data_IF_409996285697
#
_entry.id   IF_409996285697
#
_cell.length_a   1.000
_cell.length_b   1.000
_cell.length_c   1.000
_cell.angle_alpha   90.00
_cell.angle_beta   90.00
_cell.angle_gamma   90.00
#
_symmetry.space_group_name_H-M   'P 1'
#
loop_
_entity.id
_entity.type
_entity.pdbx_description
1 polymer ?
#
# COMPACT_ATOMS: atom_id res chain seq x y z
N UNK A 1 -14.52 -2.31 -14.92
CA UNK A 1 -14.16 -0.99 -15.96
C UNK A 1 -13.36 -0.77 -14.86
N UNK A 2 -12.18 -0.31 -15.50
CA UNK A 2 -11.11 0.75 -14.66
C UNK A 2 -11.26 2.22 -15.45
N UNK A 3 -11.18 3.53 -14.75
CA UNK A 3 -11.06 4.61 -14.92
C UNK A 3 -10.13 5.16 -14.60
N UNK A 4 -9.56 6.24 -15.90
CA UNK A 4 -7.80 6.67 -15.47
C UNK A 4 -8.57 8.04 -14.19
N UNK A 5 -7.92 8.17 -13.35
CA UNK A 5 -8.00 8.97 -12.30
C UNK A 5 -7.26 10.25 -12.76
N UNK A 6 -7.30 11.58 -12.55
CA UNK A 6 -6.81 12.99 -12.54
C UNK A 6 -5.94 12.88 -11.89
N UNK A 7 -4.69 12.37 -12.19
CA UNK A 7 -3.57 12.40 -11.03
C UNK A 7 -2.11 12.38 -11.80
N UNK A 8 -1.39 12.89 -11.43
CA UNK A 8 0.13 12.68 -11.63
C UNK A 8 0.46 11.36 -11.57
N UNK A 9 0.71 11.40 -13.22
CA UNK A 9 1.18 9.61 -13.40
C UNK A 9 2.46 9.04 -13.11
N UNK A 10 3.74 10.85 -12.29
CA UNK A 10 4.92 10.51 -12.05
C UNK A 10 4.99 10.22 -10.95
N UNK A 11 4.46 10.67 -10.16
CA UNK A 11 4.37 11.27 -8.82
C UNK A 11 3.50 9.81 -7.80
N UNK A 12 3.99 8.74 -7.96
CA UNK A 12 3.63 7.54 -7.54
C UNK A 12 4.64 7.32 -5.91
N UNK A 13 3.45 6.76 -5.10
CA UNK A 13 4.37 5.77 -3.73
C UNK A 13 4.22 4.45 -3.74
N UNK A 14 5.46 3.54 -4.63
CA UNK A 14 5.21 2.31 -3.82
C UNK A 14 5.29 1.23 -3.09
N UNK A 15 4.65 -0.05 -2.69
CA UNK A 15 4.68 -0.26 -1.11
C UNK A 15 5.97 -1.06 -1.20
N UNK A 16 6.77 -1.86 -2.61
CA UNK A 16 8.05 -2.04 -2.56
C UNK A 16 8.95 -0.91 -2.22
N UNK A 17 8.91 0.31 -2.26
CA UNK A 17 10.13 1.22 -2.47
C UNK A 17 10.55 1.16 -0.80
N UNK A 18 9.10 0.92 0.31
CA UNK A 18 9.21 1.09 1.80
C UNK A 18 9.93 -0.29 2.29
N UNK A 19 9.67 -1.23 1.83
CA UNK A 19 9.98 -2.88 1.95
C UNK A 19 11.56 -2.86 1.83
N UNK A 20 12.09 -2.33 0.42
CA UNK A 20 13.58 -1.85 0.17
C UNK A 20 14.32 -1.24 0.68
N UNK A 21 13.84 0.38 0.95
CA UNK A 21 14.94 1.14 1.97
C UNK A 21 14.07 1.80 3.25
N UNK A 22 13.17 0.79 4.04
CA UNK A 22 13.39 0.99 5.58
C UNK A 22 14.17 0.22 6.24
N UNK A 23 15.08 -0.61 5.95
CA UNK A 23 16.45 -1.61 6.57
C UNK A 23 17.39 -0.91 6.38
N UNK A 24 17.86 0.06 4.96
CA UNK A 24 18.80 0.54 4.59
C UNK A 24 18.74 1.94 5.72
N UNK A 25 17.14 2.45 5.77
CA UNK A 25 17.29 3.96 6.85
C UNK A 25 17.90 3.17 8.45
N UNK A 26 17.35 2.05 8.56
CA UNK A 26 17.75 1.49 10.34
C UNK A 26 18.74 1.38 10.13
N UNK A 27 19.81 0.66 9.04
CA UNK A 27 21.06 0.38 9.47
C UNK A 27 22.28 1.30 9.68
N UNK A 28 21.80 3.16 8.46
CA UNK A 28 22.18 4.28 8.55
C UNK A 28 21.63 4.79 10.35
N UNK A 29 20.40 4.97 10.27
CA UNK A 29 20.18 5.90 11.98
C UNK A 29 21.29 4.88 12.56
N UNK A 30 21.28 3.98 12.75
CA UNK A 30 22.31 2.66 13.87
C UNK A 30 23.49 3.28 13.78
N UNK A 31 24.50 3.29 12.49
CA UNK A 31 25.92 3.81 12.36
C UNK A 31 25.82 5.68 12.88
N UNK A 32 24.87 5.91 12.89
CA UNK A 32 24.85 7.36 13.34
C UNK A 32 24.67 7.55 15.12
N UNK A 33 24.22 6.78 15.38
CA UNK A 33 24.05 6.48 16.59
C UNK A 33 25.67 5.54 16.88
N UNK A 34 26.22 4.61 16.69
CA UNK A 34 27.34 4.63 16.64
C UNK A 34 28.38 5.08 16.40
N UNK A 35 28.00 6.38 15.98
CA UNK A 35 29.38 7.40 15.89
C UNK A 35 29.15 8.27 17.14
N UNK A 36 27.69 8.71 17.73
CA UNK A 36 27.10 9.34 18.52
C UNK A 36 27.64 8.54 20.05
N UNK A 37 27.73 7.56 20.26
CA UNK A 37 28.30 6.75 21.40
C UNK A 37 29.99 6.33 21.68
N UNK A 38 30.52 6.50 19.83
CA UNK A 38 31.99 6.86 20.12
C UNK A 38 32.54 8.18 20.71
N UNK A 39 31.85 8.99 19.81
CA UNK A 39 32.01 10.28 20.51
C UNK A 39 32.04 11.14 21.89
N UNK A 40 30.65 10.25 22.88
CA UNK A 40 30.43 10.39 23.84
C UNK A 40 31.37 9.95 24.68
N UNK A 41 31.82 8.42 24.47
CA UNK A 41 32.95 8.09 25.36
C UNK A 41 33.86 8.64 25.31
N UNK A 42 34.79 9.12 24.05
CA UNK A 42 36.02 10.04 23.49
C UNK A 42 35.79 10.90 24.58
N UNK A 43 35.09 11.74 25.09
CA UNK A 43 34.76 12.87 25.53
C UNK A 43 34.21 12.79 27.17
N UNK A 44 34.99 11.16 27.30
CA UNK A 44 34.59 11.04 29.02
C UNK A 44 33.12 11.44 29.66
N UNK A 45 31.74 11.17 28.75
CA UNK A 45 30.66 11.64 28.76
C UNK A 45 29.76 9.93 28.56
N UNK A 46 29.42 10.30 29.90
CA UNK A 46 28.18 8.79 30.47
C UNK A 46 26.91 8.81 29.27
N UNK A 47 27.33 8.85 28.77
CA UNK A 47 25.60 8.59 27.62
C UNK A 47 26.23 7.64 26.54
N UNK A 48 25.30 6.60 26.25
CA UNK A 48 25.49 5.40 25.57
C UNK A 48 23.57 5.48 25.18
N UNK A 49 23.78 5.24 23.51
CA UNK A 49 22.59 4.80 23.39
C UNK A 49 22.73 3.24 22.69
N UNK A 50 21.59 2.61 22.58
CA UNK A 50 21.27 0.91 22.30
C UNK A 50 21.52 1.09 21.02
N UNK A 51 21.83 0.12 20.31
CA UNK A 51 22.06 -0.26 19.12
C UNK A 51 20.96 -1.20 18.93
N UNK A 52 20.04 -1.03 17.98
CA UNK A 52 18.52 -2.03 17.44
C UNK A 52 18.90 -2.34 16.52
N UNK A 53 17.87 -3.62 16.17
CA UNK A 53 17.98 -4.41 14.39
C UNK A 53 16.60 -3.32 14.05
N UNK A 54 15.92 -2.79 14.06
CA UNK A 54 15.02 -2.00 14.25
C UNK A 54 14.38 -0.71 14.54
N UNK A 55 14.93 -0.11 14.63
CA UNK A 55 14.87 1.23 15.52
C UNK A 55 13.41 1.86 15.19
N UNK A 56 12.36 1.76 16.30
CA UNK A 56 11.03 2.49 16.41
C UNK A 56 11.47 3.86 16.21
N UNK A 57 10.35 4.82 15.37
CA UNK A 57 10.80 6.06 14.94
C UNK A 57 10.72 7.19 16.73
N UNK A 58 9.87 6.06 17.89
CA UNK A 58 9.86 6.67 18.76
C UNK A 58 10.93 6.87 19.65
N UNK A 59 11.81 5.80 19.14
CA UNK A 59 13.64 5.23 20.22
C UNK A 59 14.32 6.64 19.38
N UNK A 60 14.28 6.73 17.85
CA UNK A 60 14.54 8.03 17.60
C UNK A 60 14.57 9.67 17.68
N UNK A 61 13.50 9.72 17.80
CA UNK A 61 12.52 11.23 18.37
C UNK A 61 13.45 11.06 19.71
N UNK A 62 13.36 10.33 21.04
CA UNK A 62 13.60 10.27 21.72
C UNK A 62 15.18 10.58 21.71
N UNK A 63 16.31 9.95 21.06
CA UNK A 63 17.68 10.51 20.98
C UNK A 63 17.62 12.02 20.41
N UNK A 64 16.66 12.30 19.42
CA UNK A 64 16.86 13.30 19.13
C UNK A 64 16.90 15.16 20.18
N UNK A 65 15.35 14.48 20.80
CA UNK A 65 15.46 15.33 22.27
C UNK A 65 16.25 15.60 22.89
N UNK A 66 17.16 14.19 23.21
CA UNK A 66 17.92 14.45 24.20
C UNK A 66 19.15 14.55 23.87
N UNK A 67 19.83 14.96 22.38
CA UNK A 67 20.69 15.36 21.59
C UNK A 67 20.53 17.03 22.11
N UNK A 68 19.39 17.30 21.82
CA UNK A 68 18.79 19.11 21.81
C UNK A 68 18.59 19.42 22.72
N UNK A 69 18.79 18.89 23.79
CA UNK A 69 19.01 19.24 25.57
C UNK A 69 20.61 19.47 25.75
N UNK A 70 21.44 18.38 25.22
CA UNK A 70 22.57 18.27 25.52
C UNK A 70 23.24 19.53 24.74
N UNK A 71 22.92 19.33 23.50
CA UNK A 71 23.92 20.55 22.90
C UNK A 71 23.23 21.85 23.36
N UNK A 72 22.29 22.46 23.81
CA UNK A 72 21.86 23.48 24.10
C UNK A 72 22.66 23.88 25.24
N UNK A 73 22.90 22.81 26.51
CA UNK A 73 23.83 23.15 27.37
C UNK A 73 25.13 23.29 26.97
N UNK A 74 25.53 22.43 25.67
CA UNK A 74 27.44 22.63 25.39
C UNK A 74 27.63 24.07 24.72
N UNK A 75 26.51 24.53 23.83
CA UNK A 75 26.64 25.52 22.86
C UNK A 75 26.23 26.95 24.15
N UNK A 76 26.27 26.94 24.94
CA UNK A 76 25.96 27.67 25.74
C UNK A 76 27.21 28.33 26.81
N UNK A 77 27.85 26.97 26.67
CA UNK A 77 29.49 27.04 27.22
C UNK A 77 30.74 27.61 26.35
N UNK A 78 30.42 26.80 25.17
CA UNK A 78 31.26 27.39 23.83
C UNK A 78 31.42 28.17 22.76
N UNK A 79 32.83 28.79 23.05
CA UNK A 79 33.40 29.96 22.43
C UNK A 79 33.46 29.77 21.17
N UNK A 80 33.51 28.71 20.43
CA UNK A 80 34.28 28.44 18.98
C UNK A 80 33.06 28.93 17.88
N UNK A 81 33.57 29.13 16.43
CA UNK A 81 32.76 29.06 15.65
C UNK A 81 32.40 28.66 14.57
N UNK A 82 31.88 27.15 14.40
CA UNK A 82 31.90 25.94 14.04
C UNK A 82 30.76 25.01 14.13
N UNK A 83 29.75 24.38 13.59
CA UNK A 83 29.02 23.27 13.76
C UNK A 83 29.59 22.02 14.67
N UNK A 84 29.10 21.85 15.63
CA UNK A 84 29.16 21.24 16.71
C UNK A 84 28.84 19.14 15.99
N UNK A 85 30.35 19.05 16.73
CA UNK A 85 30.06 17.16 15.89
C UNK A 85 29.24 16.57 15.47
N UNK A 86 28.62 16.97 16.77
CA UNK A 86 26.83 16.11 17.52
C UNK A 86 25.83 16.76 17.12
N UNK A 87 26.03 17.90 16.33
CA UNK A 87 25.10 18.88 15.59
C UNK A 87 24.83 17.94 14.34
N UNK A 88 26.10 17.82 13.44
CA UNK A 88 25.75 17.32 12.23
C UNK A 88 24.82 15.88 12.74
N UNK A 89 25.68 14.89 13.45
CA UNK A 89 25.15 13.66 13.16
C UNK A 89 23.58 13.62 13.75
N UNK A 90 23.10 14.62 14.67
CA UNK A 90 21.84 14.97 14.86
C UNK A 90 20.76 15.00 13.78
N UNK A 91 21.40 16.37 12.94
CA UNK A 91 20.75 16.53 11.56
C UNK A 91 20.39 15.59 10.79
N UNK A 92 21.60 14.93 10.39
CA UNK A 92 21.38 13.37 9.66
C UNK A 92 20.25 12.31 9.79
N UNK A 93 20.38 12.60 11.20
CA UNK A 93 19.41 11.25 12.02
C UNK A 93 17.62 11.97 12.29
N UNK A 94 17.94 13.41 12.10
CA UNK A 94 16.13 13.84 11.44
C UNK A 94 16.22 13.56 10.53
N UNK A 95 16.64 13.88 9.54
CA UNK A 95 16.16 13.44 8.00
C UNK A 95 16.21 12.26 8.15
N UNK A 96 16.73 10.89 8.48
CA UNK A 96 16.54 9.56 8.95
C UNK A 96 14.98 9.46 9.06
N UNK A 97 14.73 10.40 10.31
CA UNK A 97 13.21 9.76 11.36
C UNK A 97 12.52 10.47 10.48
N UNK A 98 12.23 11.68 9.86
CA UNK A 98 11.46 12.00 8.63
C UNK A 98 11.00 11.42 7.55
N UNK A 99 12.26 10.74 7.02
CA UNK A 99 12.06 9.28 5.99
C UNK A 99 11.22 8.08 6.61
N UNK A 100 11.63 7.57 7.87
CA UNK A 100 10.40 6.55 7.68
C UNK A 100 9.32 6.85 8.89
N UNK A 101 9.69 8.23 9.30
CA UNK A 101 8.04 8.74 9.18
C UNK A 101 7.28 8.82 8.29
N UNK A 102 7.17 9.48 7.02
CA UNK A 102 6.82 9.13 5.79
C UNK A 102 6.48 7.97 4.95
N UNK A 103 7.61 6.85 5.37
CA UNK A 103 6.89 5.63 5.29
C UNK A 103 6.24 5.19 5.95
N UNK A 104 5.85 5.47 7.56
CA UNK A 104 4.62 5.16 8.19
C UNK A 104 3.46 5.26 7.79
N UNK A 105 3.46 6.93 7.67
CA UNK A 105 2.28 7.24 7.01
C UNK A 105 1.67 7.36 5.41
N UNK A 106 2.43 6.58 4.54
CA UNK A 106 2.83 5.93 3.76
C UNK A 106 1.96 4.57 3.70
N UNK A 107 2.41 4.04 4.22
CA UNK A 107 2.19 2.51 5.00
C UNK A 107 0.47 2.83 5.04
N UNK A 108 0.17 3.87 5.73
CA UNK A 108 -1.53 3.72 6.25
C UNK A 108 -2.17 4.11 5.07
N UNK A 109 -1.72 4.99 4.09
CA UNK A 109 -2.75 5.20 2.99
C UNK A 109 -2.07 4.19 2.24
N UNK A 110 -1.56 3.20 1.86
CA UNK A 110 -1.30 1.60 1.37
C UNK A 110 -2.63 0.77 1.38
N UNK A 111 -2.86 0.77 3.14
CA UNK A 111 -3.12 -0.60 3.25
C UNK A 111 -2.75 -1.40 2.56
N UNK A 112 -3.70 -2.27 1.89
CA UNK A 112 -3.39 -3.75 1.13
C UNK A 112 -3.17 -3.40 -0.41
N UNK A 113 -3.14 -2.20 -0.87
CA UNK A 113 -2.56 -1.67 -2.14
C UNK A 113 -1.02 -1.73 -2.44
N UNK A 114 -0.52 -2.19 -3.57
CA UNK A 114 0.69 -1.57 -3.98
C UNK A 114 1.56 -0.63 -4.17
N UNK A 115 0.37 0.42 -4.34
CA UNK A 115 0.74 1.72 -4.99
C UNK A 115 -0.03 2.88 -4.62
N UNK A 116 0.54 4.23 -4.37
CA UNK A 116 -0.72 4.78 -4.20
C UNK A 116 -0.35 6.43 -5.25
N UNK A 117 -1.06 7.10 -6.03
CA UNK A 117 -0.80 8.60 -6.74
C UNK A 117 -0.41 9.50 -5.24
N UNK A 118 0.62 10.31 -4.82
CA UNK A 118 0.74 11.47 -4.10
C UNK A 118 0.05 13.28 -4.45
N UNK A 119 -0.86 12.97 -5.29
CA UNK A 119 -1.89 13.86 -5.66
C UNK A 119 -3.43 13.12 -5.76
N UNK A 120 -3.06 11.64 -5.80
CA UNK A 120 -4.85 11.64 -5.76
C UNK A 120 -4.58 9.99 -4.68
N UNK A 121 -4.50 10.11 -3.49
CA UNK A 121 -3.85 8.93 -2.54
C UNK A 121 -5.66 8.00 -2.12
N UNK A 122 -6.13 7.98 -2.93
CA UNK A 122 -6.99 7.24 -3.19
C UNK A 122 -6.87 6.15 -4.76
N UNK A 123 -6.19 7.29 -5.57
CA UNK A 123 -6.10 6.43 -6.88
C UNK A 123 -4.55 5.32 -6.93
N UNK A 124 -5.04 4.02 -7.27
CA UNK A 124 -4.07 3.22 -7.42
C UNK A 124 -3.89 2.77 -8.99
N UNK A 125 -2.41 2.49 -9.17
CA UNK A 125 -1.38 2.50 -10.44
C UNK A 125 -2.20 0.94 -10.42
N UNK A 126 -3.05 1.08 -11.91
CA UNK A 126 -3.54 -0.02 -12.47
C UNK A 126 -3.00 -0.23 -13.69
N UNK A 127 -2.85 -1.49 -14.53
CA UNK A 127 -3.00 -1.71 -15.53
C UNK A 127 -3.96 -0.90 -16.85
N UNK A 128 -4.80 -0.11 -17.36
CA UNK A 128 -5.46 -0.12 -18.27
C UNK A 128 -6.22 -1.18 -19.38
N UNK A 129 -7.37 -0.94 -19.73
CA UNK A 129 -7.59 -2.53 -21.00
C UNK A 129 -6.64 -1.26 -21.99
N UNK A 130 -6.24 -2.75 -23.31
CA UNK A 130 -5.68 -2.42 -23.61
C UNK A 130 -6.45 -1.37 -24.77
N UNK A 131 -5.30 -0.27 -25.21
CA UNK A 131 -5.74 0.79 -25.93
C UNK A 131 -5.34 -0.02 -27.55
N UNK A 132 -6.04 -0.09 -28.45
CA UNK A 132 -6.55 -0.44 -29.33
C UNK A 132 -6.00 0.29 -30.07
N UNK A 133 -5.99 1.79 -30.24
CA UNK A 133 -5.48 3.07 -31.18
C UNK A 133 -4.32 3.44 -31.39
N UNK A 134 -3.67 3.12 -30.19
CA UNK A 134 -1.76 3.84 -29.84
C UNK A 134 -1.26 2.06 -29.63
N UNK A 135 -1.91 0.79 -29.76
CA UNK A 135 -1.36 -0.60 -29.33
C UNK A 135 -0.51 -0.14 -28.53
N UNK A 136 -1.02 0.05 -27.04
CA UNK A 136 0.07 0.32 -26.13
C UNK A 136 -1.05 -0.22 -24.67
N UNK A 137 0.12 -1.09 -24.16
CA UNK A 137 -0.45 -1.30 -22.44
C UNK A 137 0.26 -0.41 -21.59
N UNK A 138 -1.03 0.45 -21.30
CA UNK A 138 -0.68 1.82 -20.08
C UNK A 138 -0.84 1.75 -18.90
N UNK A 139 -0.02 1.71 -17.76
CA UNK A 139 -0.49 1.99 -16.53
C UNK A 139 -0.49 3.24 -16.56
N UNK A 140 -1.56 3.71 -15.23
CA UNK A 140 -2.38 4.82 -15.33
C UNK A 140 -2.72 4.56 -13.86
N UNK A 141 -2.15 5.84 -13.16
CA UNK A 141 -3.78 5.89 -11.87
C UNK A 141 -5.12 5.89 -12.21
N UNK A 142 -5.38 4.97 -11.25
CA UNK A 142 -7.36 4.65 -11.50
C UNK A 142 -8.11 4.34 -10.74
N UNK A 143 -9.34 4.18 -10.54
CA UNK A 143 -10.04 3.60 -10.03
C UNK A 143 -10.95 2.22 -10.85
N UNK A 144 -10.93 1.18 -10.00
CA UNK A 144 -12.10 0.00 -10.58
C UNK A 144 -13.53 0.22 -9.93
N UNK A 145 -14.24 0.28 -10.85
CA UNK A 145 -15.66 0.76 -10.94
C UNK A 145 -16.51 -0.97 -11.30
N UNK A 146 -16.89 -1.09 -10.73
CA UNK A 146 -18.60 -1.77 -10.51
C UNK A 146 -19.42 -1.49 -10.84
N UNK A 147 -20.15 -2.11 -12.11
CA UNK A 147 -21.54 -1.46 -12.10
C UNK A 147 -22.69 -2.63 -12.24
N UNK A 148 -23.89 -2.49 -11.30
CA UNK A 148 -24.57 -3.90 -11.30
C UNK A 148 -25.72 -2.80 -12.29
N UNK A 149 -26.28 -3.93 -13.12
CA UNK A 149 -27.19 -3.73 -14.07
C UNK A 149 -28.40 -4.27 -13.80
N UNK A 150 -29.70 -4.39 -13.61
CA UNK A 150 -30.98 -4.85 -13.76
C UNK A 150 -31.84 -3.95 -15.09
N UNK A 151 -32.30 -4.54 -15.57
CA UNK A 151 -33.49 -4.67 -16.71
C UNK A 151 -32.68 -3.58 -17.60
N UNK A 152 -31.32 -3.33 -18.28
CA UNK A 152 -30.97 -2.34 -18.86
C UNK A 152 -30.62 -0.87 -17.78
N UNK A 153 -30.80 -0.47 -16.62
CA UNK A 153 -30.71 0.06 -15.79
C UNK A 153 -29.73 -0.13 -14.74
N UNK A 154 -28.88 1.05 -14.38
CA UNK A 154 -27.45 1.00 -13.51
C UNK A 154 -28.55 1.11 -12.15
N UNK A 155 -28.64 -0.08 -11.47
CA UNK A 155 -29.07 -0.05 -10.21
C UNK A 155 -27.95 0.37 -8.92
N UNK A 156 -26.41 -0.49 -9.18
CA UNK A 156 -25.87 0.02 -8.08
C UNK A 156 -24.41 0.17 -8.80
N UNK A 157 -23.65 1.20 -8.10
CA UNK A 157 -22.06 1.43 -8.60
C UNK A 157 -21.04 1.54 -7.46
N UNK A 158 -20.22 0.96 -7.60
CA UNK A 158 -19.04 0.81 -6.82
C UNK A 158 -18.13 1.20 -7.20
N UNK A 159 -17.14 2.35 -6.53
CA UNK A 159 -15.59 2.57 -6.97
C UNK A 159 -14.42 1.95 -5.87
N UNK A 160 -13.62 0.94 -6.65
CA UNK A 160 -12.62 0.65 -5.76
C UNK A 160 -11.36 1.05 -5.98
N UNK A 161 -10.17 1.56 -4.98
CA UNK A 161 -8.86 1.33 -5.28
C UNK A 161 -8.19 0.17 -5.53
N UNK A 162 -9.11 -0.83 -5.88
CA UNK A 162 -8.26 -2.62 -5.63
C UNK A 162 -8.12 -2.36 -7.29
N UNK A 163 -6.81 -3.05 -7.60
CA UNK A 163 -6.66 -3.26 -8.87
C UNK A 163 -7.60 -4.65 -9.77
N UNK A 164 -8.02 -5.56 -8.45
CA UNK A 164 -8.39 -6.93 -8.77
C UNK A 164 -10.00 -7.13 -8.79
N UNK A 165 -10.60 -7.24 -9.51
CA UNK A 165 -12.15 -7.73 -9.45
C UNK A 165 -12.70 -8.66 -8.38
N UNK A 166 -12.22 -9.82 -8.11
CA UNK A 166 -11.62 -10.87 -7.10
C UNK A 166 -12.31 -10.39 -5.95
N UNK A 167 -11.78 -8.65 -5.22
CA UNK A 167 -12.19 -8.34 -4.10
C UNK A 167 -12.97 -7.26 -4.00
N UNK A 168 -13.67 -7.05 -5.51
CA UNK A 168 -14.53 -6.11 -5.59
C UNK A 168 -16.26 -6.28 -5.22
N UNK A 169 -16.20 -8.06 -5.43
CA UNK A 169 -17.24 -8.55 -5.15
C UNK A 169 -18.00 -8.72 -3.59
N UNK A 170 -18.23 -8.60 -2.89
CA UNK A 170 -18.28 -8.61 -1.71
C UNK A 170 -18.39 -7.14 -0.84
N UNK A 171 -17.32 -6.14 -1.20
CA UNK A 171 -17.82 -4.67 -1.27
C UNK A 171 -19.25 -4.22 -1.60
N UNK A 172 -18.83 -4.89 -2.95
CA UNK A 172 -20.15 -4.11 -3.89
C UNK A 172 -21.79 -4.92 -3.60
N UNK A 173 -21.79 -5.93 -3.14
CA UNK A 173 -22.73 -6.45 -2.58
C UNK A 173 -23.33 -6.41 -1.28
N UNK A 174 -22.10 -5.83 -0.45
CA UNK A 174 -22.46 -5.09 0.61
C UNK A 174 -23.24 -4.12 0.58
N UNK A 175 -22.32 -3.22 -0.01
CA UNK A 175 -23.44 -1.65 -0.88
C UNK A 175 -24.49 -1.73 -1.31
N UNK A 176 -24.75 -2.76 -2.04
CA UNK A 176 -26.23 -3.20 -2.43
C UNK A 176 -26.54 -3.50 -1.61
N UNK A 177 -26.79 -4.41 -0.72
CA UNK A 177 -27.49 -4.32 0.39
C UNK A 177 -27.77 -3.26 1.63
N UNK A 178 -26.42 -2.53 1.72
CA UNK A 178 -26.88 -1.12 2.48
C UNK A 178 -27.95 -0.12 1.67
N UNK A 179 -27.98 0.19 0.54
CA UNK A 179 -29.14 0.60 -0.20
C UNK A 179 -30.59 -0.01 -0.36
N UNK A 180 -30.13 -0.90 -0.53
CA UNK A 180 -31.13 -1.74 -0.86
C UNK A 180 -32.55 -2.73 0.33
N UNK A 181 -31.75 -2.50 1.71
CA UNK A 181 -31.84 -3.16 2.41
C UNK A 181 -31.77 -4.87 2.12
N UNK A 182 -31.67 -5.40 1.00
CA UNK A 182 -31.57 -6.55 0.79
C UNK A 182 -31.16 -7.17 -0.15
N UNK A 183 -30.27 -8.37 -0.53
CA UNK A 183 -29.16 -9.10 -1.25
C UNK A 183 -29.65 -8.89 -2.85
N UNK A 184 -29.80 -8.93 -3.81
CA UNK A 184 -30.05 -9.21 -5.09
C UNK A 184 -30.47 -10.83 -5.08
N UNK A 185 -31.44 -10.75 -5.48
CA UNK A 185 -31.50 -12.59 -5.52
C UNK A 185 -30.81 -13.58 -6.30
N UNK A 186 -29.85 -13.02 -7.59
CA UNK A 186 -29.28 -13.37 -8.47
C UNK A 186 -28.47 -12.67 -9.09
N UNK A 187 -27.15 -13.02 -9.19
CA UNK A 187 -25.85 -12.45 -9.21
C UNK A 187 -25.16 -12.83 -10.58
N UNK A 188 -25.08 -11.98 -12.15
CA UNK A 188 -24.43 -12.73 -13.33
C UNK A 188 -23.07 -11.81 -13.10
N UNK A 189 -21.66 -12.42 -13.29
CA UNK A 189 -20.86 -11.80 -13.34
C UNK A 189 -20.19 -12.49 -14.45
N UNK A 190 -18.81 -12.07 -14.84
CA UNK A 190 -17.41 -12.64 -15.65
C UNK A 190 -16.48 -13.12 -14.92
N UNK A 191 -15.57 -13.49 -15.72
CA UNK A 191 -14.92 -14.63 -14.70
C UNK A 191 -13.75 -14.44 -14.17
N UNK A 192 -13.89 -12.71 -13.75
CA UNK A 192 -12.61 -11.66 -12.90
C UNK A 192 -13.28 -11.73 -11.63
N UNK A 193 -14.51 -11.89 -11.01
CA UNK A 193 -15.13 -12.40 -10.13
C UNK A 193 -15.09 -13.69 -9.22
N UNK A 194 -14.29 -14.56 -9.98
CA UNK A 194 -14.45 -16.45 -9.64
C UNK A 194 -13.52 -16.48 -8.54
N UNK A 195 -13.97 -16.49 -7.14
CA UNK A 195 -12.68 -16.77 -6.37
C UNK A 195 -13.88 -17.90 -5.14
N UNK A 196 -13.12 -18.34 -4.53
CA UNK A 196 -13.69 -19.64 -4.09
C UNK A 196 -14.35 -18.78 -2.61
N UNK A 197 -14.21 -17.29 -2.11
CA UNK A 197 -14.59 -16.06 -0.81
C UNK A 197 -16.23 -15.96 -1.49
N UNK A 198 -15.77 -15.59 -2.85
CA UNK A 198 -17.15 -15.09 -3.65
C UNK A 198 -18.10 -15.64 -3.80
N UNK A 199 -18.11 -17.46 -3.88
CA UNK A 199 -18.75 -18.41 -4.14
C UNK A 199 -19.45 -18.73 -2.56
N UNK A 200 -18.89 -18.83 -1.58
CA UNK A 200 -18.88 -19.21 0.21
C UNK A 200 -19.92 -17.76 0.26
N UNK A 201 -19.60 -16.85 -0.01
CA UNK A 201 -19.99 -15.07 0.18
C UNK A 201 -21.49 -15.55 -0.33
N UNK A 202 -21.63 -15.73 -1.40
CA UNK A 202 -23.16 -15.65 -2.07
C UNK A 202 -23.79 -16.92 -1.33
N UNK A 203 -23.31 -18.13 -1.48
CA UNK A 203 -23.98 -19.26 -0.72
C UNK A 203 -24.37 -18.93 1.04
N UNK A 204 -23.83 -18.48 1.42
CA UNK A 204 -24.00 -17.91 3.06
C UNK A 204 -25.85 -17.09 2.94
N UNK A 205 -25.31 -15.74 1.68
CA UNK A 205 -25.93 -15.31 1.90
C UNK A 205 -27.15 -15.29 1.14
N UNK A 206 -27.57 -16.79 0.68
CA UNK A 206 -28.71 -17.35 -0.61
C UNK A 206 -28.77 -16.41 -1.79
N UNK A 207 -27.60 -15.97 -2.35
CA UNK A 207 -27.89 -14.98 -3.51
C UNK A 207 -27.30 -16.50 -4.90
N UNK A 208 -28.06 -16.53 -5.52
CA UNK A 208 -28.19 -17.47 -6.44
C UNK A 208 -26.62 -16.99 -7.38
N UNK A 209 -25.36 -17.12 -7.47
CA UNK A 209 -24.24 -16.57 -8.30
C UNK A 209 -23.79 -17.35 -9.43
N UNK A 210 -23.97 -16.55 -10.81
CA UNK A 210 -23.63 -17.60 -11.55
C UNK A 210 -22.41 -16.39 -12.20
N UNK A 211 -21.24 -17.36 -11.70
CA UNK A 211 -19.87 -16.68 -12.03
C UNK A 211 -19.12 -17.44 -12.73
N UNK A 212 -18.69 -17.39 -13.34
CA UNK A 212 -17.93 -17.80 -14.92
C UNK A 212 -16.89 -18.56 -14.13
N UNK A 213 -16.28 -19.72 -13.98
CA UNK A 213 -15.22 -20.20 -13.92
C UNK A 213 -13.89 -19.83 -14.61
N UNK A 214 -12.90 -18.75 -13.78
CA UNK A 214 -11.51 -18.74 -14.47
C UNK A 214 -10.68 -19.58 -15.55
N UNK A 215 -10.86 -20.89 -15.37
CA UNK A 215 -10.24 -21.96 -15.97
C UNK A 215 -11.35 -22.01 -17.65
N UNK A 216 -12.42 -21.85 -17.63
CA UNK A 216 -12.90 -22.51 -18.35
C UNK A 216 -12.91 -22.69 -19.78
N UNK A 217 -12.56 -21.90 -20.25
CA UNK A 217 -11.66 -21.39 -21.99
C UNK A 217 -10.65 -22.52 -21.67
N UNK A 218 -9.90 -22.89 -20.70
CA UNK A 218 -8.55 -23.71 -20.87
C UNK A 218 -9.06 -25.26 -20.71
N UNK A 219 -10.18 -25.41 -20.26
CA UNK A 219 -10.64 -26.87 -19.56
C UNK A 219 -11.42 -27.26 -21.55
N UNK A 220 -12.03 -26.32 -21.93
CA UNK A 220 -12.77 -26.18 -23.46
C UNK A 220 -11.89 -26.59 -24.11
N UNK A 221 -10.08 -26.29 -24.43
CA UNK A 221 -9.18 -26.55 -25.08
C UNK A 221 -8.87 -27.56 -24.84
N UNK A 222 -8.56 -28.30 -23.53
CA UNK A 222 -8.28 -29.37 -23.50
C UNK A 222 -9.17 -30.66 -23.54
N UNK A 223 -10.40 -30.63 -23.69
CA UNK A 223 -12.03 -31.79 -24.18
C UNK A 223 -11.61 -32.23 -25.21
N UNK A 224 -10.33 -31.41 -26.37
CA UNK A 224 -10.47 -32.16 -27.35
C UNK A 224 -9.85 -33.75 -27.70
N UNK A 225 -9.08 -34.39 -26.85
CA UNK A 225 -8.28 -35.55 -26.95
C UNK A 225 -8.56 -36.43 -25.65
N UNK A 226 -8.63 -36.33 -24.44
CA UNK A 226 -8.59 -36.75 -23.24
C UNK A 226 -9.16 -36.83 -22.14
N UNK A 227 -10.60 -37.38 -21.57
CA UNK A 227 -11.33 -37.49 -20.66
C UNK A 227 -12.65 -37.05 -20.59
N UNK A 228 -13.85 -37.91 -20.99
CA UNK A 228 -14.66 -37.61 -20.80
C UNK A 228 -14.90 -38.18 -18.78
N UNK A 229 -14.91 -36.96 -18.11
CA UNK A 229 -15.42 -37.13 -16.77
C UNK A 229 -16.52 -36.06 -16.73
N UNK A 230 -17.62 -37.00 -16.19
CA UNK A 230 -18.89 -36.69 -15.69
C UNK A 230 -19.08 -36.44 -14.99
N UNK A 231 -19.58 -34.84 -15.01
CA UNK A 231 -20.16 -34.32 -13.74
C UNK A 231 -21.69 -34.42 -13.18
N UNK A 232 -21.54 -35.31 -12.33
CA UNK A 232 -22.66 -35.57 -11.34
C UNK A 232 -22.93 -34.07 -10.26
#
# INVERSE_FOLDING_TARGET
TKFEANANKMTFFWGAWVKRYRPRHWQKAMEIVRQLNRYFETQGIAVRYSILKEPTLKYLIEIDERLDRWLQEVNAIRKGRGIHPVAKLKRELGTIAKSLFSYALAKDILGERNSFSKTDPDATMMHMKYDYYNHTNVFKPGYNVQIGVNNGYIAYSYISPDVNDMKTAIPFLEGYRRQFQDYPKTVVTDAGYGSYGNYAYAQLHQIQAILKYSGYQKKKEKVTEKNQFQLL
#
